data_IF_517123501905
#
_entry.id   IF_517123501905
#
_cell.length_a   1.000
_cell.length_b   1.000
_cell.length_c   1.000
_cell.angle_alpha   90.00
_cell.angle_beta   90.00
_cell.angle_gamma   90.00
#
_symmetry.space_group_name_H-M   'P 1'
#
loop_
_entity.id
_entity.type
_entity.pdbx_description
1 polymer ?
#
# COMPACT_ATOMS: atom_id res chain seq x y z
N UNK A 1 -5.27 13.17 8.06
CA UNK A 1 -5.28 11.92 9.28
C UNK A 1 -4.51 10.99 8.63
N UNK A 2 -3.17 10.65 9.62
CA UNK A 2 -2.22 9.30 8.95
C UNK A 2 -2.51 7.93 9.66
N UNK A 3 -2.52 6.95 8.74
CA UNK A 3 -2.26 5.45 9.29
C UNK A 3 -0.75 5.39 9.32
N UNK A 4 -0.38 4.75 10.60
CA UNK A 4 0.83 4.29 10.66
C UNK A 4 1.57 2.73 11.01
N UNK A 5 1.95 2.23 10.08
CA UNK A 5 2.32 0.67 10.42
C UNK A 5 3.89 0.87 10.85
N UNK A 6 3.91 0.67 12.15
CA UNK A 6 5.38 0.60 12.50
C UNK A 6 6.24 -0.26 12.34
N UNK A 7 5.70 -1.28 11.96
CA UNK A 7 6.37 -2.85 11.14
C UNK A 7 6.98 -2.91 9.85
N UNK A 8 6.76 -1.90 9.28
CA UNK A 8 6.90 -1.57 7.35
C UNK A 8 7.93 -1.26 7.76
N UNK A 9 8.67 -1.77 6.07
CA UNK A 9 10.02 -1.79 5.73
C UNK A 9 11.33 -1.96 7.04
N UNK A 10 10.69 -2.92 7.82
CA UNK A 10 11.59 -3.35 9.11
C UNK A 10 11.52 -2.26 10.52
N UNK A 11 10.38 -1.73 10.05
CA UNK A 11 10.36 -0.32 11.26
C UNK A 11 10.86 1.08 10.84
N UNK A 12 10.84 1.29 9.76
CA UNK A 12 11.22 2.34 9.18
C UNK A 12 10.67 3.70 9.82
N UNK A 13 9.40 3.60 9.48
CA UNK A 13 8.85 4.44 10.36
C UNK A 13 8.75 4.90 12.00
N UNK A 14 8.51 3.56 12.60
CA UNK A 14 8.84 3.62 13.94
C UNK A 14 10.60 4.56 14.13
N UNK A 15 11.27 4.00 13.81
CA UNK A 15 12.57 4.91 13.77
C UNK A 15 12.52 5.48 13.11
N UNK A 16 12.16 6.63 12.57
CA UNK A 16 12.11 7.72 11.99
C UNK A 16 11.35 8.73 13.13
N UNK A 17 10.69 7.77 14.09
CA UNK A 17 9.46 8.65 14.63
C UNK A 17 8.68 9.43 13.78
N UNK A 18 7.91 9.31 12.77
CA UNK A 18 6.83 9.28 11.47
C UNK A 18 5.57 9.57 12.85
N UNK A 19 5.03 8.92 13.33
CA UNK A 19 4.18 9.13 14.19
C UNK A 19 4.38 10.51 15.38
N UNK A 20 5.08 10.78 16.00
CA UNK A 20 5.48 11.74 16.96
C UNK A 20 5.52 12.84 15.58
N UNK A 21 6.47 13.17 14.52
CA UNK A 21 6.55 14.32 13.83
C UNK A 21 5.15 14.72 13.07
N UNK A 22 4.39 13.68 12.68
CA UNK A 22 3.11 14.02 11.96
C UNK A 22 2.17 14.49 13.65
N UNK A 23 2.13 13.99 14.37
CA UNK A 23 1.11 14.68 15.60
C UNK A 23 2.15 16.45 16.07
N UNK A 24 3.30 16.49 15.74
CA UNK A 24 3.89 18.03 16.17
C UNK A 24 3.32 18.79 15.20
N UNK A 25 3.00 17.94 13.84
CA UNK A 25 2.43 18.81 12.75
C UNK A 25 0.74 19.32 13.01
N UNK A 26 0.73 18.72 13.93
CA UNK A 26 -0.81 19.17 13.89
C UNK A 26 -2.05 17.92 13.13
N UNK A 27 -1.13 16.73 12.40
CA UNK A 27 -1.52 15.55 11.57
C UNK A 27 -2.32 14.56 12.97
N UNK A 28 -3.47 14.27 12.78
CA UNK A 28 -4.14 13.09 13.36
C UNK A 28 -3.51 12.01 13.49
N UNK A 29 -3.05 10.91 14.09
CA UNK A 29 -2.35 9.71 13.95
C UNK A 29 -2.96 8.49 14.53
N UNK A 30 -3.18 7.31 13.95
CA UNK A 30 -3.71 6.18 14.10
C UNK A 30 -2.74 4.92 13.72
N UNK A 31 -1.84 4.88 15.19
CA UNK A 31 -0.46 3.45 14.55
C UNK A 31 -1.77 2.61 14.88
N UNK A 32 -1.70 1.35 13.99
CA UNK A 32 -2.01 -0.01 13.21
C UNK A 32 -1.11 -1.28 13.10
N UNK A 33 -1.45 -1.85 13.83
CA UNK A 33 -0.84 -3.41 13.73
C UNK A 33 -1.45 -4.49 12.77
N UNK A 34 -0.47 -5.58 12.74
CA UNK A 34 -0.91 -6.85 12.14
C UNK A 34 -1.79 -6.95 12.56
N UNK A 35 -3.01 -7.40 11.54
CA UNK A 35 -4.22 -8.52 11.77
C UNK A 35 -5.32 -7.19 12.45
N UNK A 36 -5.00 -5.83 11.81
CA UNK A 36 -6.23 -4.78 12.19
C UNK A 36 -6.65 -4.82 10.01
N UNK A 37 -7.69 -4.93 10.46
CA UNK A 37 -8.50 -4.41 8.65
C UNK A 37 -8.34 -2.79 8.53
N UNK A 38 -6.46 -2.65 7.75
CA UNK A 38 -6.48 -1.45 7.52
C UNK A 38 -7.59 -0.58 6.26
N UNK A 39 -8.66 -1.61 5.69
CA UNK A 39 -9.44 -0.68 5.46
C UNK A 39 -10.61 -0.59 5.87
N UNK A 40 -11.06 -1.13 6.69
CA UNK A 40 -12.16 -0.42 8.19
C UNK A 40 -11.18 0.74 9.03
N UNK A 41 -10.22 0.76 9.03
CA UNK A 41 -9.49 2.25 9.82
C UNK A 41 -9.85 3.21 8.89
N UNK A 42 -8.89 3.02 7.67
CA UNK A 42 -9.54 4.11 6.43
C UNK A 42 -10.55 4.51 6.31
N UNK A 43 -11.91 3.90 6.49
CA UNK A 43 -13.29 3.90 6.08
C UNK A 43 -13.72 4.93 7.79
N UNK A 44 -13.06 4.38 8.70
CA UNK A 44 -13.36 5.15 9.85
C UNK A 44 -13.11 6.53 10.06
N UNK A 45 -11.87 6.64 9.61
CA UNK A 45 -11.07 8.15 9.68
C UNK A 45 -12.05 8.81 9.05
N UNK A 46 -12.12 8.44 7.59
CA UNK A 46 -13.10 9.55 6.51
C UNK A 46 -14.40 9.68 7.39
N UNK A 47 -14.90 8.31 7.92
CA UNK A 47 -16.22 8.83 8.78
C UNK A 47 -16.12 9.64 10.36
N UNK A 48 -14.66 9.68 10.59
CA UNK A 48 -14.63 11.03 11.48
C UNK A 48 -14.17 12.36 11.11
N UNK A 49 -14.62 12.63 9.98
CA UNK A 49 -14.20 14.03 8.97
C UNK A 49 -12.75 14.31 9.22
N UNK A 50 -11.81 12.79 8.01
CA UNK A 50 -10.55 13.46 7.87
C UNK A 50 -10.95 13.99 6.52
N UNK A 51 -10.51 15.88 5.99
CA UNK A 51 -10.17 15.94 5.01
C UNK A 51 -8.75 15.35 3.88
N UNK A 52 -8.06 14.58 4.60
CA UNK A 52 -7.34 13.93 3.34
C UNK A 52 -6.46 12.72 4.29
N UNK A 53 -6.41 11.72 3.82
CA UNK A 53 -6.01 10.01 4.42
C UNK A 53 -4.20 10.11 3.46
N UNK A 54 -3.71 9.49 4.48
CA UNK A 54 -2.39 9.02 4.23
C UNK A 54 -1.75 7.58 5.02
N UNK A 55 -1.10 7.30 4.34
CA UNK A 55 -0.60 6.22 5.17
C UNK A 55 0.94 5.83 5.42
N UNK A 56 1.73 5.92 6.50
CA UNK A 56 3.14 5.49 6.65
C UNK A 56 3.44 4.00 6.38
N UNK A 57 3.55 3.14 5.19
CA UNK A 57 3.48 1.90 4.84
C UNK A 57 3.84 1.62 3.53
N UNK A 58 4.14 0.56 3.15
CA UNK A 58 4.48 -0.02 1.58
C UNK A 58 3.51 -0.31 0.85
N UNK A 59 3.65 -0.36 -0.68
CA UNK A 59 2.86 -0.29 -1.76
C UNK A 59 1.34 -1.10 -1.54
N UNK A 60 1.63 -2.00 -0.59
CA UNK A 60 0.27 -2.46 -0.04
C UNK A 60 -0.84 -2.00 1.11
N UNK A 61 -0.07 -1.25 1.68
CA UNK A 61 -0.84 -0.23 2.79
C UNK A 61 -1.46 0.82 1.79
N UNK A 62 -0.51 1.28 1.19
CA UNK A 62 -0.68 2.71 0.35
C UNK A 62 -2.08 2.37 -0.91
N UNK A 63 -1.73 0.95 -1.65
CA UNK A 63 -2.91 1.00 -2.07
C UNK A 63 -4.47 0.73 -1.62
N UNK A 64 -4.50 0.08 -0.26
CA UNK A 64 -6.15 -0.01 0.52
C UNK A 64 -6.27 1.41 0.87
N UNK A 65 -5.33 2.56 1.59
CA UNK A 65 -6.29 3.68 2.11
C UNK A 65 -6.15 4.58 0.91
N UNK A 66 -5.39 4.60 -0.10
CA UNK A 66 -5.23 5.25 -1.23
C UNK A 66 -7.23 4.83 -1.87
N UNK A 67 -7.34 3.54 -1.98
CA UNK A 67 -8.81 3.26 -2.43
C UNK A 67 -9.92 4.08 -1.67
N UNK A 68 -9.19 4.12 -0.31
CA UNK A 68 -10.66 4.65 0.17
C UNK A 68 -10.66 5.90 0.37
N UNK A 69 -9.67 6.98 -0.30
CA UNK A 69 -9.22 8.51 -0.22
C UNK A 69 -10.36 8.31 -1.35
N UNK A 70 -9.90 8.00 -2.64
CA UNK A 70 -10.51 7.69 -3.97
C UNK A 70 -11.81 7.63 -4.01
N UNK A 71 -12.48 6.86 -3.42
CA UNK A 71 -13.92 6.64 -3.02
C UNK A 71 -14.59 7.73 -2.51
N UNK A 72 -14.21 8.67 -1.59
CA UNK A 72 -14.70 9.63 -0.82
C UNK A 72 -13.85 10.97 -1.15
N UNK A 73 -13.20 10.89 -2.43
CA UNK A 73 -12.79 12.36 -3.23
C UNK A 73 -12.26 13.06 -2.12
N UNK A 74 -11.30 12.55 -1.66
CA UNK A 74 -10.83 13.65 -0.38
C UNK A 74 -9.07 13.18 -1.10
N UNK A 75 -7.93 13.86 -0.72
CA UNK A 75 -6.80 13.87 -1.17
C UNK A 75 -6.15 12.38 -0.32
N UNK A 76 -4.91 11.57 -1.29
CA UNK A 76 -4.32 10.96 -0.50
C UNK A 76 -2.68 10.89 -0.57
N UNK A 77 -2.29 10.71 1.18
CA UNK A 77 -1.08 11.84 1.25
C UNK A 77 -0.11 9.91 1.10
N UNK A 78 0.98 9.35 0.29
CA UNK A 78 1.95 8.98 0.52
C UNK A 78 3.34 9.21 1.33
N UNK A 79 3.30 8.51 2.48
CA UNK A 79 4.61 8.52 3.27
C UNK A 79 5.03 7.08 3.27
N UNK A 80 5.99 7.16 2.27
CA UNK A 80 6.83 5.60 1.54
C UNK A 80 7.61 5.33 2.79
N UNK A 81 7.07 4.75 4.04
CA UNK A 81 7.64 3.80 5.03
C UNK A 81 7.89 2.22 4.75
N UNK A 82 7.54 1.44 3.42
CA UNK A 82 7.77 0.15 3.46
C UNK A 82 9.44 -0.18 2.61
N UNK A 83 9.60 -1.44 1.85
CA UNK A 83 10.92 -1.51 1.87
C UNK A 83 11.18 -1.33 0.25
N UNK A 84 10.45 -0.97 -0.29
CA UNK A 84 10.17 -0.69 -2.00
C UNK A 84 9.74 0.59 -1.87
N UNK A 85 8.58 0.45 -2.37
CA UNK A 85 7.66 1.98 -2.51
C UNK A 85 7.91 2.14 -3.91
N UNK A 86 7.35 1.62 -4.79
CA UNK A 86 7.85 2.12 -6.11
C UNK A 86 6.43 2.97 -6.38
N UNK A 87 4.96 3.29 -5.77
CA UNK A 87 4.49 4.00 -6.02
C UNK A 87 4.91 5.16 -5.37
N UNK A 88 5.78 5.50 -4.47
CA UNK A 88 6.17 6.78 -3.99
C UNK A 88 7.07 7.57 -4.88
N UNK A 89 7.82 6.58 -6.06
CA UNK A 89 8.61 7.01 -7.31
C UNK A 89 7.99 7.53 -8.04
N UNK A 90 6.49 6.88 -8.70
CA UNK A 90 5.57 7.02 -9.82
C UNK A 90 5.30 8.23 -9.38
N UNK A 91 5.25 8.62 -8.57
CA UNK A 91 4.19 10.35 -8.18
C UNK A 91 5.28 11.15 -7.36
N UNK A 92 6.47 10.95 -8.12
CA UNK A 92 7.89 11.55 -7.71
C UNK A 92 8.29 12.41 -6.16
N UNK A 93 7.54 11.36 -5.18
CA UNK A 93 8.03 11.25 -3.79
C UNK A 93 9.57 10.48 -3.17
N UNK A 94 10.43 11.53 -2.59
CA UNK A 94 11.86 10.64 -1.89
C UNK A 94 11.04 9.59 -1.47
N UNK A 95 11.39 8.62 -1.58
CA UNK A 95 11.58 7.50 -1.34
C UNK A 95 12.27 7.26 0.33
N UNK A 96 13.02 8.16 0.31
CA UNK A 96 14.68 8.45 1.27
C UNK A 96 13.90 8.96 2.62
N UNK A 97 13.12 10.39 2.01
CA UNK A 97 13.07 11.25 2.74
C UNK A 97 11.07 11.17 3.13
N UNK A 98 11.37 9.70 4.65
CA UNK A 98 9.70 9.28 5.22
C UNK A 98 9.38 10.92 5.87
N UNK A 99 10.04 11.72 6.52
CA UNK A 99 9.59 12.62 7.27
C UNK A 99 8.80 13.88 6.44
N UNK A 100 9.73 14.10 5.40
CA UNK A 100 9.42 15.54 4.61
C UNK A 100 8.33 14.98 3.64
N UNK A 101 7.89 13.64 3.38
CA UNK A 101 6.98 13.39 3.05
C UNK A 101 5.27 13.77 3.97
N UNK A 102 5.88 13.83 4.90
CA UNK A 102 4.27 14.92 5.74
C UNK A 102 3.92 16.11 5.64
N UNK A 103 4.47 16.98 4.56
CA UNK A 103 4.77 18.64 4.31
C UNK A 103 3.17 18.26 3.03
N UNK A 104 3.13 17.10 2.72
CA UNK A 104 2.51 17.02 1.48
C UNK A 104 0.90 17.25 2.43
N UNK A 105 0.57 17.01 4.26
CA UNK A 105 -0.36 17.38 4.72
C UNK A 105 -1.02 18.85 4.96
N UNK A 106 0.51 19.41 4.64
CA UNK A 106 0.49 20.98 5.00
C UNK A 106 0.20 22.15 3.76
N UNK A 107 1.13 21.64 3.05
CA UNK A 107 2.02 22.18 1.94
C UNK A 107 2.46 21.21 0.42
N UNK A 108 1.37 20.71 0.75
CA UNK A 108 1.70 19.55 -0.81
C UNK A 108 0.82 20.54 -2.00
N UNK A 109 1.42 19.76 -2.96
CA UNK A 109 0.76 20.49 -4.25
C UNK A 109 -0.06 18.94 -4.62
N UNK A 110 -1.18 18.87 -4.89
CA UNK A 110 -2.24 17.93 -5.27
C UNK A 110 -2.33 17.56 -6.87
N UNK A 111 -2.31 16.26 -7.29
CA UNK A 111 -2.19 15.59 -8.69
C UNK A 111 -3.02 14.44 -8.46
N UNK A 112 -4.06 15.23 -9.59
CA UNK A 112 -4.75 13.91 -10.48
C UNK A 112 -3.83 12.72 -10.64
N UNK A 113 -3.81 11.27 -10.28
CA UNK A 113 -3.57 10.19 -10.87
C UNK A 113 -4.78 9.25 -11.21
N UNK A 114 -4.39 8.31 -12.25
CA UNK A 114 -5.30 6.77 -12.47
C UNK A 114 -4.99 5.89 -11.53
N UNK A 115 -6.22 5.56 -10.69
CA UNK A 115 -5.84 4.10 -10.38
C UNK A 115 -6.54 3.17 -10.97
N UNK A 116 -5.63 1.98 -10.90
CA UNK A 116 -6.87 0.60 -11.38
C UNK A 116 -7.00 -0.46 -10.31
N UNK A 117 -7.96 -1.37 -11.07
CA UNK A 117 -8.56 -2.47 -10.14
C UNK A 117 -8.94 -3.32 -10.67
N UNK A 118 -8.43 -4.68 -9.75
CA UNK A 118 -8.42 -6.16 -10.42
C UNK A 118 -9.38 -7.25 -9.33
N UNK A 119 -10.56 -7.38 -9.99
CA UNK A 119 -11.39 -8.18 -8.95
C UNK A 119 -11.82 -7.21 -8.11
N UNK A 120 -12.27 -6.37 -7.90
CA UNK A 120 -12.29 -5.52 -6.88
C UNK A 120 -11.24 -5.14 -5.68
N UNK A 121 -10.40 -5.01 -6.02
CA UNK A 121 -9.11 -4.92 -5.63
C UNK A 121 -8.37 -3.93 -6.30
N UNK A 122 -7.89 -2.63 -5.58
CA UNK A 122 -6.96 -1.44 -6.19
C UNK A 122 -5.76 -1.54 -6.04
N UNK A 123 -4.93 -1.18 -7.35
CA UNK A 123 -3.34 -1.41 -7.14
C UNK A 123 -2.90 -0.12 -8.32
N UNK A 124 -1.83 0.74 -7.29
CA UNK A 124 -1.05 1.77 -7.41
C UNK A 124 -0.25 1.66 -8.45
N UNK A 125 0.37 0.47 -8.18
CA UNK A 125 1.97 0.39 -9.11
C UNK A 125 1.85 -1.19 -10.09
N UNK A 126 1.34 -2.49 -9.74
CA UNK A 126 1.41 -3.67 -10.69
C UNK A 126 0.92 -4.87 -10.10
N UNK A 127 0.06 -5.19 -10.87
CA UNK A 127 -0.67 -6.66 -10.46
C UNK A 127 0.42 -8.11 -11.33
N UNK A 128 0.69 -8.92 -10.28
CA UNK A 128 1.12 -10.04 -10.60
C UNK A 128 0.70 -11.06 -11.21
N UNK A 129 0.41 -11.57 -12.36
CA UNK A 129 -0.34 -12.65 -12.91
C UNK A 129 0.05 -13.91 -12.89
N UNK A 130 -0.20 -15.05 -13.12
CA UNK A 130 -0.10 -16.47 -13.64
C UNK A 130 0.91 -17.02 -12.50
N UNK A 131 1.48 -17.86 -12.99
CA UNK A 131 2.99 -18.41 -11.69
C UNK A 131 3.73 -17.33 -10.79
N UNK A 132 4.06 -16.53 -11.80
CA UNK A 132 5.04 -15.28 -10.51
C UNK A 132 3.64 -14.90 -9.77
N UNK A 133 2.61 -14.49 -10.14
CA UNK A 133 1.53 -14.34 -8.85
C UNK A 133 1.26 -15.33 -7.78
N UNK A 134 1.07 -16.57 -8.27
CA UNK A 134 0.98 -17.61 -6.79
C UNK A 134 2.56 -17.24 -5.93
N UNK A 135 3.54 -17.55 -6.98
CA UNK A 135 5.23 -17.66 -6.43
C UNK A 135 5.05 -16.35 -5.69
N UNK A 136 4.97 -15.09 -5.43
CA UNK A 136 4.46 -13.77 -4.67
C UNK A 136 3.81 -13.88 -3.52
N UNK A 137 2.74 -14.61 -3.61
CA UNK A 137 1.85 -15.10 -2.50
C UNK A 137 2.27 -16.02 -1.52
N UNK A 138 3.17 -16.84 -1.82
CA UNK A 138 3.80 -17.56 -1.00
C UNK A 138 4.60 -17.17 0.13
N UNK A 139 4.29 -17.32 2.04
CA UNK A 139 5.59 -16.86 2.47
C UNK A 139 6.56 -17.02 2.85
N UNK A 140 7.15 -18.20 2.00
CA UNK A 140 8.47 -17.87 1.85
C UNK A 140 9.31 -17.54 0.69
N UNK A 141 8.36 -16.74 -0.66
CA UNK A 141 8.88 -15.71 -1.23
C UNK A 141 9.92 -15.07 -1.22
N UNK A 142 9.59 -14.25 0.25
CA UNK A 142 10.70 -13.32 0.72
C UNK A 142 12.15 -13.40 1.09
N UNK A 143 11.95 -15.10 2.08
CA UNK A 143 13.34 -15.37 2.41
C UNK A 143 14.30 -16.27 0.62
N UNK A 144 13.56 -16.78 0.16
CA UNK A 144 14.01 -17.68 -1.29
C UNK A 144 13.33 -17.52 -2.38
N UNK A 145 13.53 -16.48 -3.15
CA UNK A 145 12.93 -15.99 -4.48
C UNK A 145 12.94 -17.08 -5.43
N UNK A 146 14.25 -17.60 -5.45
CA UNK A 146 14.52 -18.21 -7.19
C UNK A 146 13.95 -19.91 -7.03
N UNK A 147 14.34 -20.39 -5.50
CA UNK A 147 13.59 -21.86 -4.79
C UNK A 147 12.10 -21.43 -5.20
N UNK A 148 11.35 -20.44 -4.50
CA UNK A 148 9.72 -20.46 -4.61
C UNK A 148 9.21 -20.76 -5.35
N UNK A 149 9.72 -19.80 -6.46
CA UNK A 149 9.23 -19.81 -8.11
C UNK A 149 9.47 -21.21 -8.68
N UNK A 150 10.67 -22.20 -8.84
CA UNK A 150 10.80 -23.26 -9.30
C UNK A 150 10.29 -24.21 -8.33
N UNK A 151 9.31 -23.83 -7.44
CA UNK A 151 8.80 -25.28 -6.84
C UNK A 151 7.22 -24.74 -7.12
N UNK A 152 6.55 -23.29 -7.18
CA UNK A 152 5.42 -22.92 -7.44
C UNK A 152 5.40 -23.33 -8.77
N UNK A 153 6.44 -22.87 -9.99
CA UNK A 153 6.46 -23.46 -11.30
C UNK A 153 6.15 -25.14 -11.71
N UNK A 154 6.71 -26.23 -10.66
CA UNK A 154 6.60 -27.27 -10.88
C UNK A 154 5.19 -27.87 -10.41
N UNK A 155 4.20 -27.33 -9.49
CA UNK A 155 2.94 -27.61 -9.19
C UNK A 155 2.20 -26.65 -10.06
N UNK A 156 2.36 -25.95 -10.37
CA UNK A 156 1.27 -25.20 -11.56
C UNK A 156 1.59 -25.65 -12.98
N UNK A 157 2.94 -26.48 -13.27
CA UNK A 157 3.26 -27.27 -14.60
C UNK A 157 2.26 -28.34 -14.52
N UNK A 158 2.21 -29.10 -13.23
CA UNK A 158 1.35 -30.30 -13.32
C UNK A 158 -0.01 -30.07 -13.62
N UNK A 159 -0.51 -30.92 -14.79
CA UNK A 159 -1.82 -30.56 -15.33
C UNK A 159 -2.85 -30.99 -14.14
N UNK A 160 -3.11 -29.88 -13.87
CA UNK A 160 -4.80 -29.99 -12.80
C UNK A 160 -5.64 -29.44 -13.91
N UNK A 161 -6.25 -30.46 -14.21
CA UNK A 161 -7.59 -29.77 -14.44
C UNK A 161 -8.79 -28.74 -13.68
N UNK A 162 -8.24 -27.77 -14.34
CA UNK A 162 -9.00 -26.05 -13.82
C UNK A 162 -8.47 -24.99 -14.25
N UNK A 163 -9.04 -24.66 -15.50
CA UNK A 163 -9.02 -23.18 -16.08
C UNK A 163 -9.29 -22.43 -15.19
N UNK A 164 -9.26 -21.09 -14.23
CA UNK A 164 -9.42 -20.18 -13.69
C UNK A 164 -9.91 -19.00 -14.74
N UNK A 165 -10.80 -18.87 -15.71
CA UNK A 165 -10.72 -18.03 -16.13
C UNK A 165 -10.58 -15.77 -15.54
N UNK A 166 -9.68 -15.92 -16.24
CA UNK A 166 -9.66 -13.97 -15.67
C UNK A 166 -10.47 -13.19 -16.66
N UNK A 167 -11.66 -12.48 -15.59
CA UNK A 167 -12.18 -11.83 -16.13
C UNK A 167 -12.12 -10.22 -15.99
N UNK A 168 -11.85 -10.00 -17.37
CA UNK A 168 -11.50 -8.51 -17.36
C UNK A 168 -13.08 -7.66 -17.35
N UNK A 169 -12.73 -6.34 -16.38
CA UNK A 169 -13.84 -5.72 -16.57
C UNK A 169 -13.09 -3.99 -16.85
N UNK A 170 -13.45 -3.36 -17.72
CA UNK A 170 -12.78 -1.72 -17.63
C UNK A 170 -14.35 -1.33 -18.32
N UNK A 171 -13.84 -0.41 -16.61
CA UNK A 171 -15.28 0.68 -16.59
C UNK A 171 -14.93 1.85 -17.25
#
# INVERSE_FOLDING_TARGET
MLLVNPRSGGGKAARAGVAERARAKGIEVVIFTSGQDLAALAHGAVASGADALGVAGGDGSLAIVAAAAAANRIPFVCVPAGTRNHFALDVGVDRRDVIGALDAFTDGAERQIDIAEVNGRTFLNNVSLGIYGDTVRSPAYRDAKVRTLLETAAEVMVPAQAHRRCAWSTT
#
